data_IF_987565002027
#
_entry.id   IF_987565002027
#
_cell.length_a   1.000
_cell.length_b   1.000
_cell.length_c   1.000
_cell.angle_alpha   90.00
_cell.angle_beta   90.00
_cell.angle_gamma   90.00
#
_symmetry.space_group_name_H-M   'P 1'
#
loop_
_entity.id
_entity.type
_entity.pdbx_description
1 polymer ?
#
# COMPACT_ATOMS: atom_id res chain seq x y z
N UNK A 1 -14.88 10.83 22.95
CA UNK A 1 -13.94 10.51 21.77
C UNK A 1 -13.62 9.08 21.92
N UNK A 2 -12.66 9.00 22.71
CA UNK A 2 -12.23 7.58 23.04
C UNK A 2 -13.25 6.14 23.24
N UNK A 3 -14.00 6.60 23.89
CA UNK A 3 -15.02 5.43 24.21
C UNK A 3 -16.12 4.74 22.82
N UNK A 4 -16.27 6.14 21.71
CA UNK A 4 -16.96 5.88 20.76
C UNK A 4 -16.02 5.53 19.78
N UNK A 5 -14.84 5.55 19.65
CA UNK A 5 -13.80 4.55 18.75
C UNK A 5 -13.50 3.65 19.07
N UNK A 6 -13.58 3.21 20.21
CA UNK A 6 -13.68 1.02 21.20
C UNK A 6 -15.10 0.85 20.71
N UNK A 7 -16.15 1.37 20.91
CA UNK A 7 -17.68 1.38 20.84
C UNK A 7 -17.44 0.69 19.27
N UNK A 8 -16.90 1.45 18.30
CA UNK A 8 -16.91 1.37 16.98
C UNK A 8 -16.69 0.42 16.59
N UNK A 9 -14.66 -0.12 17.17
CA UNK A 9 -13.90 -1.02 16.73
C UNK A 9 -14.67 -2.61 16.92
N UNK A 10 -15.47 -2.43 18.31
CA UNK A 10 -16.14 -3.52 18.87
C UNK A 10 -17.04 -3.83 17.96
N UNK A 11 -17.94 -3.20 17.67
CA UNK A 11 -19.06 -3.68 16.44
C UNK A 11 -18.74 -3.97 15.04
N UNK A 12 -17.70 -3.11 14.88
CA UNK A 12 -16.86 -3.99 13.70
C UNK A 12 -16.43 -5.31 13.68
N UNK A 13 -15.51 -5.54 14.62
CA UNK A 13 -15.38 -6.94 15.37
C UNK A 13 -16.48 -8.00 15.76
N UNK A 14 -17.38 -7.56 15.90
CA UNK A 14 -18.60 -8.22 16.42
C UNK A 14 -19.25 -8.53 15.37
N UNK A 15 -19.81 -7.45 14.10
CA UNK A 15 -19.96 -7.92 12.92
C UNK A 15 -19.22 -8.70 12.11
N UNK A 16 -18.07 -8.67 11.99
CA UNK A 16 -17.13 -9.54 11.09
C UNK A 16 -16.87 -11.07 11.77
N UNK A 17 -16.82 -11.39 13.30
CA UNK A 17 -17.39 -12.66 13.71
C UNK A 17 -18.47 -13.40 14.06
N UNK A 18 -19.93 -12.26 13.17
CA UNK A 18 -21.28 -12.56 12.91
C UNK A 18 -21.76 -13.58 11.59
N UNK A 19 -20.29 -13.16 10.61
CA UNK A 19 -21.19 -13.71 9.27
C UNK A 19 -20.85 -15.55 9.12
N UNK A 20 -22.02 -15.68 9.00
CA UNK A 20 -21.67 -17.27 8.41
C UNK A 20 -20.67 -17.59 7.91
N UNK A 21 -19.76 -17.89 7.58
CA UNK A 21 -18.32 -18.35 6.58
C UNK A 21 -18.82 -19.12 5.66
N UNK A 22 -19.74 -18.91 4.82
CA UNK A 22 -19.60 -19.43 3.22
C UNK A 22 -18.40 -19.45 2.83
N UNK A 23 -17.31 -19.73 3.16
CA UNK A 23 -16.17 -19.71 2.43
C UNK A 23 -15.70 -20.55 1.37
N UNK A 24 -16.12 -19.75 0.13
CA UNK A 24 -15.71 -20.06 -1.18
C UNK A 24 -14.15 -20.01 -1.17
N UNK A 25 -13.65 -21.18 -1.44
CA UNK A 25 -12.18 -21.26 -1.85
C UNK A 25 -11.12 -20.23 -2.70
N UNK A 26 -10.28 -19.74 -2.73
CA UNK A 26 -9.34 -19.00 -3.56
C UNK A 26 -9.28 -20.11 -5.06
N UNK A 27 -10.28 -19.61 -5.67
CA UNK A 27 -10.33 -20.78 -7.20
C UNK A 27 -9.12 -20.42 -7.69
N UNK A 28 -8.02 -21.43 -8.35
CA UNK A 28 -7.10 -21.39 -9.13
C UNK A 28 -7.36 -20.72 -10.62
N UNK A 29 -6.92 -19.54 -11.03
CA UNK A 29 -7.13 -19.19 -12.07
C UNK A 29 -7.86 -17.88 -11.81
N UNK A 30 -8.44 -17.58 -10.79
CA UNK A 30 -9.03 -16.52 -10.80
C UNK A 30 -8.63 -15.29 -11.00
N UNK A 31 -8.95 -13.85 -10.91
CA UNK A 31 -8.33 -12.70 -11.07
C UNK A 31 -8.83 -11.59 -9.98
N UNK A 32 -8.71 -10.79 -9.47
CA UNK A 32 -9.05 -9.77 -8.29
C UNK A 32 -8.28 -8.50 -8.71
N UNK A 33 -9.42 -7.30 -8.50
CA UNK A 33 -9.03 -6.36 -8.38
C UNK A 33 -8.72 -5.39 -7.05
N UNK A 34 -8.10 -4.39 -6.36
CA UNK A 34 -7.77 -4.09 -4.93
C UNK A 34 -8.03 -2.85 -5.07
N UNK A 35 -8.56 -1.73 -4.18
CA UNK A 35 -8.24 -0.98 -3.73
C UNK A 35 -7.76 -0.76 -3.11
N UNK A 36 -6.55 -0.04 -2.75
CA UNK A 36 -5.64 0.57 -2.12
C UNK A 36 -5.54 2.13 -1.20
N UNK A 37 -5.22 2.03 0.03
CA UNK A 37 -4.89 3.08 0.71
C UNK A 37 -3.76 2.80 1.27
N UNK A 38 -3.16 3.81 1.50
CA UNK A 38 -1.34 3.91 1.51
C UNK A 38 -1.08 5.05 2.91
N UNK A 39 -0.35 4.84 3.97
CA UNK A 39 0.55 5.75 4.59
C UNK A 39 2.02 5.62 4.64
N UNK A 40 2.50 6.26 3.52
CA UNK A 40 4.09 6.01 3.85
C UNK A 40 4.51 6.15 5.28
N UNK A 41 5.82 5.76 5.45
CA UNK A 41 6.45 6.20 6.86
C UNK A 41 7.97 6.43 6.52
N UNK A 42 8.11 8.20 7.04
CA UNK A 42 9.10 8.99 6.40
C UNK A 42 9.84 9.04 8.20
N UNK A 43 11.36 8.92 7.37
CA UNK A 43 12.13 8.50 8.74
C UNK A 43 12.36 10.13 8.99
N UNK A 44 12.15 10.15 10.19
CA UNK A 44 12.18 11.58 10.95
C UNK A 44 10.91 12.35 11.22
N UNK A 45 9.61 11.99 10.34
CA UNK A 45 8.60 12.63 10.88
C UNK A 45 7.39 11.68 11.16
N UNK A 46 6.36 12.37 11.83
CA UNK A 46 5.71 11.39 12.54
C UNK A 46 4.76 10.53 11.69
N UNK A 47 4.16 9.81 12.38
CA UNK A 47 3.48 9.01 11.60
C UNK A 47 1.73 9.65 11.00
N UNK A 48 1.27 9.48 10.15
CA UNK A 48 0.55 10.51 9.69
C UNK A 48 0.78 12.30 9.53
N UNK A 49 1.94 12.30 8.93
CA UNK A 49 2.16 13.70 8.96
C UNK A 49 1.14 14.36 7.81
N UNK A 50 0.76 15.56 8.28
CA UNK A 50 -0.15 16.62 7.40
C UNK A 50 0.23 16.31 5.98
N UNK A 51 -0.91 15.57 5.02
CA UNK A 51 -0.82 15.51 3.56
C UNK A 51 -0.07 14.43 3.19
N UNK A 52 0.76 13.38 4.03
CA UNK A 52 1.36 12.44 3.85
C UNK A 52 0.15 11.28 3.51
N UNK A 53 -0.46 10.50 2.18
CA UNK A 53 -1.39 9.49 1.71
C UNK A 53 -1.23 8.83 0.61
N UNK A 54 -1.16 7.87 0.06
CA UNK A 54 -1.14 7.25 -0.84
C UNK A 54 -2.56 6.05 -2.00
N UNK A 55 -2.84 6.38 -2.58
CA UNK A 55 -4.17 5.64 -3.13
C UNK A 55 -3.54 4.94 -4.05
N UNK A 56 -4.04 3.05 -4.49
CA UNK A 56 -3.72 2.29 -5.47
C UNK A 56 -4.70 1.56 -5.91
N UNK A 57 -4.53 1.15 -7.08
CA UNK A 57 -4.84 0.12 -8.05
C UNK A 57 -4.06 -0.54 -7.97
N UNK A 58 -4.66 -2.00 -7.88
CA UNK A 58 -3.83 -3.55 -7.94
C UNK A 58 -4.92 -4.50 -9.02
N UNK A 59 -4.39 -4.80 -9.94
CA UNK A 59 -4.98 -6.48 -10.35
C UNK A 59 -4.05 -7.77 -10.14
N UNK A 60 -4.50 -8.92 -9.73
CA UNK A 60 -3.99 -10.19 -9.61
C UNK A 60 -4.18 -10.95 -9.72
N UNK A 61 -3.72 -12.08 -10.38
CA UNK A 61 -4.14 -13.51 -11.04
C UNK A 61 -3.71 -14.57 -10.48
N UNK A 62 -4.49 -14.99 -9.72
CA UNK A 62 -4.46 -16.39 -8.60
C UNK A 62 -3.42 -17.55 -9.52
N UNK A 63 -2.80 -18.32 -9.07
CA UNK A 63 -2.29 -19.84 -9.39
C UNK A 63 -2.69 -20.48 -8.55
N UNK A 64 -2.31 -21.94 -8.88
CA UNK A 64 -2.39 -22.89 -7.52
C UNK A 64 -1.65 -23.03 -6.30
N UNK A 65 -2.61 -23.24 -5.25
CA UNK A 65 -1.81 -23.24 -4.03
C UNK A 65 -2.04 -21.43 -3.31
N UNK A 66 -3.39 -21.02 -3.71
CA UNK A 66 -3.25 -19.25 -3.70
C UNK A 66 -2.49 -18.70 -3.32
N UNK A 67 -0.88 -18.69 -4.37
CA UNK A 67 0.13 -17.81 -4.96
C UNK A 67 -0.77 -16.84 -5.68
N UNK A 68 -0.24 -15.28 -6.11
CA UNK A 68 -0.62 -14.64 -7.14
C UNK A 68 0.29 -14.07 -7.37
N UNK A 69 0.61 -13.35 -9.18
CA UNK A 69 0.78 -12.50 -9.19
C UNK A 69 0.40 -11.18 -9.26
N UNK A 70 0.76 -10.08 -9.27
CA UNK A 70 0.16 -8.80 -8.93
C UNK A 70 0.69 -7.19 -10.31
N UNK A 71 -0.16 -6.64 -10.59
CA UNK A 71 -0.10 -5.50 -10.76
C UNK A 71 -0.33 -4.33 -10.41
N UNK A 72 0.08 -3.08 -9.90
CA UNK A 72 -0.42 -2.15 -8.73
C UNK A 72 0.28 -1.13 -9.39
N UNK A 73 -0.70 -0.27 -9.72
CA UNK A 73 -0.34 1.38 -10.09
C UNK A 73 -0.73 2.08 -8.70
N UNK A 74 0.43 2.53 -7.64
CA UNK A 74 0.32 3.41 -6.51
C UNK A 74 0.37 4.80 -7.18
N UNK A 75 -0.28 5.82 -6.35
CA UNK A 75 0.09 7.48 -6.41
C UNK A 75 0.50 7.64 -4.88
N UNK A 76 1.87 8.08 -4.31
CA UNK A 76 1.57 8.89 -3.07
C UNK A 76 1.96 10.09 -2.92
N UNK A 77 1.40 11.14 -2.27
CA UNK A 77 2.03 12.66 -1.93
C UNK A 77 2.63 12.21 -0.30
N UNK A 78 3.49 12.91 -0.34
CA UNK A 78 4.76 13.02 0.89
C UNK A 78 4.41 14.67 1.11
N UNK A 79 4.42 14.90 2.45
CA UNK A 79 4.37 16.21 2.74
C UNK A 79 5.82 16.56 3.48
N UNK A 80 7.24 16.84 2.82
CA UNK A 80 8.50 16.89 3.19
C UNK A 80 8.41 18.55 4.16
N UNK A 81 9.13 18.52 5.21
CA UNK A 81 9.18 19.12 5.93
C UNK A 81 10.69 20.40 5.69
N UNK A 82 10.92 21.52 4.96
CA UNK A 82 11.78 22.00 4.67
C UNK A 82 11.95 23.34 5.66
N UNK A 83 12.42 23.44 6.93
CA UNK A 83 12.40 24.44 7.54
C UNK A 83 11.45 24.88 8.55
N UNK A 84 10.48 25.40 7.93
CA UNK A 84 8.76 25.91 7.77
C UNK A 84 7.97 25.87 6.65
N UNK A 85 8.90 25.34 5.95
CA UNK A 85 7.23 24.93 4.67
C UNK A 85 7.74 23.49 4.29
N UNK A 86 6.55 23.38 3.65
CA UNK A 86 5.66 22.27 3.60
C UNK A 86 6.20 22.36 1.91
N UNK A 87 7.02 21.13 1.50
CA UNK A 87 7.60 20.95 -0.03
C UNK A 87 6.67 19.33 -0.10
N UNK A 88 5.71 19.22 -1.26
CA UNK A 88 5.41 18.32 -2.16
C UNK A 88 6.11 17.49 -2.16
N UNK A 89 6.00 16.02 -2.43
CA UNK A 89 6.70 15.19 -3.42
C UNK A 89 5.28 14.60 -3.48
N UNK A 90 5.51 13.87 -5.17
CA UNK A 90 4.44 12.88 -5.33
C UNK A 90 5.28 11.67 -5.92
N UNK A 91 4.72 10.80 -5.62
CA UNK A 91 5.42 9.91 -7.06
C UNK A 91 4.02 9.15 -7.58
N UNK A 92 4.37 8.58 -8.55
CA UNK A 92 3.80 7.82 -9.33
C UNK A 92 4.31 6.06 -9.39
N UNK A 93 3.93 5.29 -8.79
CA UNK A 93 4.71 4.16 -8.94
C UNK A 93 4.11 3.01 -9.68
N UNK A 94 4.65 1.92 -9.96
CA UNK A 94 3.94 0.80 -10.83
C UNK A 94 5.07 -0.30 -10.66
N UNK A 95 4.48 -1.29 -9.44
CA UNK A 95 4.61 -2.71 -8.70
C UNK A 95 4.25 -3.79 -9.73
N UNK A 96 5.35 -4.45 -10.33
CA UNK A 96 5.15 -5.71 -10.96
C UNK A 96 5.85 -6.61 -10.06
N UNK A 97 4.61 -8.06 -8.89
CA UNK A 97 5.46 -8.86 -7.94
C UNK A 97 4.63 -9.70 -7.89
N UNK A 98 4.82 -10.64 -7.36
CA UNK A 98 4.51 -11.99 -6.77
C UNK A 98 4.14 -12.54 -5.17
N UNK A 99 3.12 -13.28 -4.93
CA UNK A 99 2.96 -13.06 -3.07
C UNK A 99 3.28 -14.49 -3.63
N UNK A 100 3.42 -15.28 -2.05
CA UNK A 100 3.05 -16.15 -1.94
C UNK A 100 2.80 -16.97 -0.57
N UNK A 101 1.66 -17.35 -0.06
CA UNK A 101 1.14 -17.74 0.93
C UNK A 101 1.65 -18.59 2.27
N UNK A 102 2.25 -17.86 2.89
CA UNK A 102 2.91 -18.34 4.05
C UNK A 102 2.24 -18.51 5.37
N UNK A 103 0.98 -18.42 5.62
CA UNK A 103 -0.06 -18.57 6.42
C UNK A 103 -1.06 -18.90 6.02
N UNK A 104 -1.87 -19.88 6.38
CA UNK A 104 -3.68 -19.82 6.13
C UNK A 104 -3.82 -20.37 6.93
N UNK A 105 -5.21 -20.13 8.20
CA UNK A 105 -6.15 -21.03 8.66
C UNK A 105 -6.83 -21.87 7.95
N UNK A 106 -7.39 -22.72 9.24
CA UNK A 106 -7.61 -24.29 8.18
C UNK A 106 -9.05 -23.77 7.50
N UNK A 107 -9.83 -22.99 8.39
CA UNK A 107 -11.09 -22.42 7.17
C UNK A 107 -11.06 -21.50 5.98
N UNK A 108 -9.78 -21.47 5.96
CA UNK A 108 -9.28 -20.52 4.47
C UNK A 108 -9.99 -19.23 4.57
N UNK A 109 -10.15 -18.58 5.54
CA UNK A 109 -10.69 -17.00 5.47
C UNK A 109 -9.60 -16.12 5.90
N UNK A 110 -8.40 -16.78 6.67
CA UNK A 110 -7.32 -15.82 6.86
C UNK A 110 -5.83 -16.16 6.16
N UNK A 111 -5.37 -15.40 5.24
CA UNK A 111 -4.16 -15.83 4.60
C UNK A 111 -3.15 -14.89 4.86
N UNK A 112 -2.32 -15.43 5.33
CA UNK A 112 -0.85 -14.31 5.63
C UNK A 112 0.20 -14.36 4.52
N UNK A 113 0.83 -13.69 3.13
CA UNK A 113 1.37 -13.47 2.40
C UNK A 113 2.79 -12.72 2.68
N UNK A 114 3.85 -13.45 1.72
CA UNK A 114 4.92 -12.89 1.59
C UNK A 114 5.30 -12.61 -0.06
N UNK A 115 5.60 -11.13 -0.09
CA UNK A 115 6.47 -11.31 -2.05
C UNK A 115 7.33 -10.22 -1.76
N UNK A 116 7.62 -10.13 -3.31
CA UNK A 116 8.18 -9.18 -3.97
C UNK A 116 7.96 -8.62 -5.23
N UNK A 117 8.11 -7.48 -5.55
CA UNK A 117 8.11 -6.26 -6.26
C UNK A 117 9.09 -5.89 -7.48
N UNK A 118 9.40 -5.83 -8.48
CA UNK A 118 9.90 -5.10 -9.24
C UNK A 118 9.18 -3.76 -9.39
N UNK A 119 9.82 -2.22 -9.03
CA UNK A 119 8.91 -1.37 -9.29
C UNK A 119 9.90 -0.20 -10.42
N UNK A 120 9.05 0.55 -11.01
CA UNK A 120 9.54 2.09 -11.44
C UNK A 120 8.21 2.46 -11.27
N UNK A 121 8.90 4.41 -11.67
CA UNK A 121 8.01 5.33 -11.24
C UNK A 121 8.58 6.67 -12.24
N UNK A 122 7.43 7.69 -11.11
CA UNK A 122 8.00 8.96 -11.86
C UNK A 122 7.86 10.13 -10.11
N UNK A 123 8.86 10.85 -9.66
CA UNK A 123 8.77 11.21 -8.66
C UNK A 123 8.88 13.11 -9.13
N UNK A 124 8.22 13.72 -8.12
CA UNK A 124 7.83 14.88 -8.67
C UNK A 124 7.98 15.59 -7.09
N UNK A 125 8.76 16.66 -7.61
CA UNK A 125 9.32 17.13 -6.38
C UNK A 125 8.35 18.82 -6.54
N UNK A 126 8.40 19.44 -5.57
CA UNK A 126 7.73 20.87 -5.67
C UNK A 126 6.94 21.01 -6.52
N UNK A 127 6.24 20.30 -7.10
CA UNK A 127 4.99 20.49 -8.07
C UNK A 127 5.87 21.29 -9.81
N UNK A 128 7.50 20.73 -9.67
CA UNK A 128 8.10 21.25 -10.81
C UNK A 128 8.53 22.82 -10.86
N UNK A 129 8.28 23.30 -9.34
CA UNK A 129 8.79 24.32 -9.19
C UNK A 129 9.84 24.91 -8.54
N UNK A 130 11.15 25.34 -9.58
CA UNK A 130 12.61 25.56 -9.17
C UNK A 130 12.49 26.62 -7.80
N UNK A 131 12.04 27.63 -7.47
CA UNK A 131 12.12 28.11 -6.11
C UNK A 131 11.19 28.06 -5.31
N UNK A 132 11.83 27.56 -4.24
CA UNK A 132 11.50 27.40 -2.56
C UNK A 132 10.92 28.93 -2.38
N UNK A 133 9.78 28.72 -1.38
CA UNK A 133 9.46 30.59 -1.07
C UNK A 133 10.21 31.43 -0.30
N UNK A 134 11.47 30.70 0.46
CA UNK A 134 12.64 31.25 0.96
C UNK A 134 13.53 31.97 -0.14
N UNK A 135 13.55 31.67 -1.69
CA UNK A 135 14.39 31.97 -2.53
C UNK A 135 15.75 30.70 -2.63
N UNK A 136 15.37 29.60 -1.90
CA UNK A 136 16.23 29.24 -3.09
C UNK A 136 15.80 27.77 -3.63
N UNK A 137 16.99 27.64 -4.54
CA UNK A 137 16.28 27.12 -5.84
C UNK A 137 16.54 25.28 -5.53
N UNK A 138 15.81 24.63 -6.16
CA UNK A 138 15.54 23.06 -6.40
C UNK A 138 16.04 22.51 -7.58
N UNK A 139 17.50 21.96 -7.69
CA UNK A 139 18.36 21.63 -8.30
C UNK A 139 17.69 20.90 -9.48
N UNK A 140 17.03 19.64 -8.56
CA UNK A 140 16.36 18.35 -9.44
C UNK A 140 14.95 18.44 -8.83
N UNK A 141 13.80 17.99 -9.99
CA UNK A 141 12.94 19.07 -9.22
C UNK A 141 11.82 17.40 -9.67
N UNK A 142 12.04 16.34 -10.70
CA UNK A 142 11.12 15.49 -11.68
C UNK A 142 12.18 14.25 -11.87
N UNK A 143 12.10 13.15 -11.31
CA UNK A 143 13.24 11.92 -11.45
C UNK A 143 12.33 10.53 -11.96
N UNK A 144 12.91 9.84 -13.12
CA UNK A 144 12.56 8.60 -13.07
C UNK A 144 13.10 8.00 -11.74
N UNK A 145 12.46 6.98 -11.60
CA UNK A 145 12.45 5.93 -10.26
C UNK A 145 12.54 4.56 -10.68
N UNK A 146 13.16 3.47 -10.03
CA UNK A 146 13.00 2.37 -10.09
C UNK A 146 13.97 1.53 -9.05
N UNK A 147 13.68 0.40 -8.76
CA UNK A 147 13.92 -0.11 -7.84
C UNK A 147 13.16 -1.66 -7.28
N UNK A 148 12.89 -2.38 -5.81
CA UNK A 148 12.04 -3.31 -6.14
C UNK A 148 11.81 -3.34 -4.21
N UNK A 149 10.52 -4.10 -4.21
CA UNK A 149 9.80 -4.05 -3.05
C UNK A 149 9.87 -5.13 -2.06
N UNK A 150 9.42 -5.40 -0.94
CA UNK A 150 9.27 -6.89 -0.41
C UNK A 150 7.93 -5.74 0.27
N UNK A 151 6.86 -7.05 0.41
CA UNK A 151 5.69 -7.17 0.46
C UNK A 151 5.59 -8.37 1.87
N UNK A 152 4.37 -7.67 2.53
CA UNK A 152 4.11 -8.74 3.81
C UNK A 152 2.19 -8.12 3.90
N UNK A 153 1.98 -9.20 3.61
CA UNK A 153 0.04 -9.01 3.92
C UNK A 153 -0.16 -10.09 4.38
N UNK A 154 -1.89 -9.70 5.08
CA UNK A 154 -2.84 -10.62 5.61
C UNK A 154 -4.39 -10.28 4.81
N UNK A 155 -4.60 -10.99 4.40
CA UNK A 155 -5.60 -11.07 3.44
C UNK A 155 -6.99 -11.75 4.50
N UNK A 156 -7.79 -10.95 5.08
CA UNK A 156 -9.22 -11.65 5.60
C UNK A 156 -10.79 -11.72 4.66
N UNK A 157 -10.88 -12.74 4.51
CA UNK A 157 -12.35 -13.23 3.63
C UNK A 157 -13.44 -12.38 4.19
N UNK A 158 -14.08 -11.66 3.84
CA UNK A 158 -15.29 -10.57 4.56
C UNK A 158 -16.87 -11.68 3.91
N UNK A 159 -16.56 -11.92 2.64
CA UNK A 159 -17.27 -12.24 1.68
C UNK A 159 -17.00 -13.09 0.97
N UNK A 160 -17.70 -13.97 0.14
CA UNK A 160 -17.38 -14.78 -1.17
C UNK A 160 -16.03 -14.31 -1.84
N UNK A 161 -16.62 -13.21 -2.38
CA UNK A 161 -15.47 -11.98 -3.42
C UNK A 161 -14.70 -11.37 -2.88
N UNK A 162 -15.26 -10.87 -1.84
CA UNK A 162 -14.73 -9.70 -0.84
C UNK A 162 -13.61 -9.89 0.20
N UNK A 163 -12.29 -9.57 0.20
CA UNK A 163 -11.41 -9.42 0.87
C UNK A 163 -11.11 -8.23 1.70
N UNK A 164 -10.57 -7.67 2.61
CA UNK A 164 -9.98 -6.98 3.29
C UNK A 164 -8.63 -7.60 3.61
N UNK A 165 -7.62 -6.47 2.68
CA UNK A 165 -6.30 -6.94 2.71
C UNK A 165 -5.29 -5.48 3.78
N UNK A 166 -4.42 -6.20 4.65
CA UNK A 166 -3.63 -5.21 5.25
C UNK A 166 -2.49 -5.67 4.55
N UNK A 167 -1.83 -4.87 4.30
CA UNK A 167 -0.02 -4.43 3.98
C UNK A 167 0.77 -3.99 4.74
N UNK A 168 2.27 -4.39 4.45
CA UNK A 168 3.29 -3.50 5.08
C UNK A 168 4.49 -3.63 3.41
N UNK A 169 5.01 -2.93 3.39
CA UNK A 169 5.83 -2.56 2.20
C UNK A 169 7.16 -2.06 2.52
N UNK A 170 8.12 -2.60 2.51
CA UNK A 170 9.35 -1.70 2.54
C UNK A 170 9.81 -1.97 1.05
N UNK A 171 10.45 -0.47 0.64
CA UNK A 171 10.19 0.07 -0.83
C UNK A 171 11.89 0.19 -1.32
N UNK A 172 13.14 -0.59 -1.73
CA UNK A 172 13.95 0.62 -2.15
C UNK A 172 14.04 0.90 -3.35
N UNK A 173 14.50 2.42 -3.47
CA UNK A 173 14.13 3.00 -4.35
C UNK A 173 15.44 4.05 -5.05
N UNK A 174 15.76 4.08 -6.29
CA UNK A 174 16.86 4.12 -6.47
C UNK A 174 16.36 5.38 -7.46
N UNK A 175 17.47 6.54 -8.13
CA UNK A 175 17.24 7.50 -8.73
C UNK A 175 16.59 8.87 -7.96
N UNK A 176 16.13 8.64 -6.94
CA UNK A 176 15.48 9.67 -5.72
C UNK A 176 16.56 9.97 -5.45
N UNK A 177 16.55 11.28 -4.62
CA UNK A 177 17.68 12.10 -4.00
C UNK A 177 16.74 11.68 -2.38
N UNK A 178 16.29 11.31 -1.76
CA UNK A 178 14.88 11.12 -0.68
C UNK A 178 15.60 9.58 -0.52
N UNK A 179 15.39 9.39 1.04
CA UNK A 179 16.13 7.86 1.78
C UNK A 179 15.86 6.89 0.65
N UNK A 180 16.66 6.44 0.24
CA UNK A 180 16.61 4.82 -0.76
C UNK A 180 15.17 4.14 -0.04
N UNK A 181 15.34 3.84 1.27
CA UNK A 181 14.05 2.88 1.92
C UNK A 181 13.34 3.12 2.36
N UNK A 182 11.47 3.59 1.82
CA UNK A 182 10.91 3.69 2.22
C UNK A 182 9.25 2.73 2.80
N UNK A 183 9.58 2.23 3.89
CA UNK A 183 8.67 1.72 4.56
C UNK A 183 7.06 2.04 4.12
N UNK A 184 5.95 1.76 3.92
CA UNK A 184 4.93 1.89 3.69
C UNK A 184 3.66 0.92 4.53
N UNK A 185 2.89 1.17 4.88
CA UNK A 185 1.48 0.60 5.37
C UNK A 185 0.58 1.25 4.99
N UNK A 186 -0.42 0.08 4.45
CA UNK A 186 -1.74 -0.18 3.65
C UNK A 186 -3.10 -0.88 4.21
N UNK A 187 -4.28 -0.53 3.48
CA UNK A 187 -5.19 -0.95 4.10
C UNK A 187 -5.96 -1.46 2.60
N UNK A 188 -6.61 -2.10 2.11
CA UNK A 188 -7.81 -2.34 0.65
C UNK A 188 -8.59 -3.58 0.63
N UNK A 189 -9.54 -2.80 -0.08
CA UNK A 189 -10.51 -3.75 -0.41
C UNK A 189 -10.63 -4.60 -1.65
N UNK A 190 -9.78 -5.75 -1.71
CA UNK A 190 -9.74 -6.52 -2.72
C UNK A 190 -10.90 -7.15 -2.63
N UNK A 191 -11.54 -7.41 -4.57
CA UNK A 191 -12.51 -7.79 -5.18
C UNK A 191 -12.56 -9.31 -6.16
N UNK A 192 -12.42 -10.39 -5.91
CA UNK A 192 -12.25 -12.04 -7.15
C UNK A 192 -13.41 -11.63 -7.80
N UNK A 193 -12.99 -11.51 -8.83
CA UNK A 193 -13.95 -12.07 -10.05
C UNK A 193 -13.79 -13.22 -10.93
#
# INVERSE_FOLDING_TARGET
MKRWLSMMVCVMVAMVAAMPSYAQRLIPRQNSVELVGSIPIIKGERLCAKESFGVGLAFAHYFKRANYAFLLAEYEQLGLTYRSYNVPLRDALLHFGYMHPILSDRGKNIFGYLGLSALCGYEELNEDKRLLPDGATLLDRSRFTYGGAIHSSVELLLTDNLLFVLKAQGRLLFGSDLHRFRPAISAGLKFNI
#
